data_IF_606878381784
#
_entry.id   IF_606878381784
#
_cell.length_a   1.000
_cell.length_b   1.000
_cell.length_c   1.000
_cell.angle_alpha   90.00
_cell.angle_beta   90.00
_cell.angle_gamma   90.00
#
_symmetry.space_group_name_H-M   'P 1'
#
loop_
_entity.id
_entity.type
_entity.pdbx_description
1 polymer ?
#
# COMPACT_ATOMS: atom_id res chain seq x y z
N UNK A 1 19.30 26.29 43.78
CA UNK A 1 19.43 26.26 42.58
C UNK A 1 18.54 25.01 41.66
N UNK A 2 17.20 24.32 41.51
CA UNK A 2 16.90 23.50 41.31
C UNK A 2 16.85 23.87 39.51
N UNK A 3 18.33 22.72 38.86
CA UNK A 3 18.51 22.80 37.34
C UNK A 3 16.81 22.67 36.64
N UNK A 4 16.43 23.83 35.80
CA UNK A 4 15.20 22.85 34.78
C UNK A 4 15.79 21.53 34.19
N UNK A 5 15.00 20.52 34.64
CA UNK A 5 14.89 19.26 33.59
C UNK A 5 14.19 19.93 32.36
N UNK A 6 14.77 20.35 31.69
CA UNK A 6 14.18 20.61 30.13
C UNK A 6 14.01 19.36 29.70
N UNK A 7 13.34 18.82 28.93
CA UNK A 7 12.62 17.91 27.91
C UNK A 7 13.89 16.30 28.24
N UNK A 8 12.59 15.28 29.00
CA UNK A 8 13.39 14.03 28.57
C UNK A 8 12.75 13.46 27.08
N UNK A 9 13.58 12.68 26.96
CA UNK A 9 13.12 12.12 25.43
C UNK A 9 12.04 11.36 25.77
N UNK A 10 11.59 10.63 26.43
CA UNK A 10 10.54 9.94 27.64
C UNK A 10 9.08 10.54 27.20
N UNK A 11 8.77 12.30 27.03
CA UNK A 11 7.97 12.57 26.95
C UNK A 11 7.53 12.36 25.46
N UNK A 12 8.19 12.27 24.62
CA UNK A 12 8.14 11.91 23.20
C UNK A 12 7.81 9.79 22.74
N UNK A 13 7.80 9.43 23.68
CA UNK A 13 7.55 8.07 23.27
C UNK A 13 5.90 7.96 23.05
N UNK A 14 4.98 8.73 23.26
CA UNK A 14 3.45 8.91 22.17
C UNK A 14 3.65 9.02 20.62
N UNK A 15 4.83 10.04 20.34
CA UNK A 15 4.78 10.06 19.13
C UNK A 15 5.62 8.94 18.17
N UNK A 16 6.28 8.04 18.93
CA UNK A 16 6.40 6.71 17.79
C UNK A 16 5.32 6.17 17.62
N UNK A 17 4.69 5.90 17.53
CA UNK A 17 2.82 5.51 16.85
C UNK A 17 3.09 6.27 15.34
N UNK A 18 2.49 7.50 15.35
CA UNK A 18 2.61 8.51 14.15
C UNK A 18 3.79 8.36 13.62
N UNK A 19 4.90 8.46 14.27
CA UNK A 19 6.35 8.42 13.59
C UNK A 19 6.16 6.77 12.88
N UNK A 20 6.19 5.41 13.28
CA UNK A 20 6.33 4.38 12.84
C UNK A 20 5.06 4.30 11.68
N UNK A 21 3.97 4.82 11.41
CA UNK A 21 2.84 4.86 10.91
C UNK A 21 3.26 5.22 9.57
N UNK A 22 3.55 6.69 9.85
CA UNK A 22 3.80 7.78 8.80
C UNK A 22 5.31 6.86 7.67
N UNK A 23 6.18 6.75 8.12
CA UNK A 23 7.13 5.89 7.78
C UNK A 23 6.86 4.27 6.90
N UNK A 24 5.90 3.37 7.49
CA UNK A 24 5.18 2.66 7.03
C UNK A 24 4.31 3.04 5.56
N UNK A 25 4.20 4.01 5.65
CA UNK A 25 3.51 4.70 4.11
C UNK A 25 4.32 5.07 3.32
N UNK A 26 5.47 5.18 4.17
CA UNK A 26 6.41 6.28 3.51
C UNK A 26 6.82 5.01 2.50
N UNK A 27 7.79 4.38 3.02
CA UNK A 27 8.13 3.07 2.54
C UNK A 27 7.63 1.77 1.35
N UNK A 28 6.13 1.60 1.79
CA UNK A 28 5.51 0.77 1.18
C UNK A 28 3.76 0.86 0.50
N UNK A 29 3.28 2.62 0.93
CA UNK A 29 2.67 3.26 0.30
C UNK A 29 0.97 2.86 1.02
N UNK A 30 0.03 3.23 0.56
CA UNK A 30 -1.12 3.02 1.13
C UNK A 30 -1.71 2.14 0.20
N UNK A 31 -2.70 0.66 1.04
CA UNK A 31 -3.95 0.03 0.13
C UNK A 31 -4.52 0.64 -0.65
N UNK A 32 -4.82 -0.21 -1.52
CA UNK A 32 -5.91 -0.05 -2.43
C UNK A 32 -6.29 -1.65 -3.24
N UNK A 33 -7.71 -1.53 -2.77
CA UNK A 33 -8.21 -2.54 -3.16
C UNK A 33 -8.74 -2.82 -4.40
N UNK A 34 -8.51 -4.35 -5.23
CA UNK A 34 -9.05 -4.61 -6.27
C UNK A 34 -10.51 -4.30 -6.76
N UNK A 35 -10.64 -3.43 -7.40
CA UNK A 35 -12.42 -3.03 -8.13
C UNK A 35 -12.59 -4.32 -9.24
N UNK A 36 -11.65 -4.25 -10.22
CA UNK A 36 -12.14 -5.12 -11.11
C UNK A 36 -10.71 -5.60 -11.92
N UNK A 37 -11.10 -6.92 -12.46
CA UNK A 37 -10.03 -7.61 -13.09
C UNK A 37 -10.65 -7.81 -14.52
N UNK A 38 -9.43 -7.96 -15.67
CA UNK A 38 -9.64 -8.08 -16.96
C UNK A 38 -8.89 -9.31 -17.59
N UNK A 39 -9.66 -10.09 -18.22
CA UNK A 39 -8.49 -11.70 -18.27
C UNK A 39 -9.24 -12.30 -19.03
N UNK A 40 -8.56 -13.34 -20.21
CA UNK A 40 -8.94 -14.21 -20.76
C UNK A 40 -9.57 -15.43 -20.03
N UNK A 41 -10.67 -16.21 -20.17
CA UNK A 41 -10.58 -17.41 -19.98
C UNK A 41 -10.23 -18.67 -21.36
N UNK A 42 -9.15 -19.12 -21.17
CA UNK A 42 -8.72 -19.97 -22.09
C UNK A 42 -9.34 -21.43 -21.88
N UNK A 43 -10.58 -21.90 -23.01
CA UNK A 43 -11.38 -22.50 -22.95
C UNK A 43 -10.09 -24.09 -22.56
N UNK A 44 -10.64 -24.82 -21.08
CA UNK A 44 -9.96 -25.87 -21.10
C UNK A 44 -9.20 -26.06 -19.88
N UNK A 45 -9.12 -24.82 -19.00
CA UNK A 45 -8.36 -24.35 -17.71
C UNK A 45 -9.48 -24.32 -16.99
N UNK A 46 -8.86 -24.49 -15.41
CA UNK A 46 -10.11 -23.98 -14.54
C UNK A 46 -9.63 -22.47 -13.61
N UNK A 47 -8.09 -22.57 -14.22
CA UNK A 47 -7.70 -21.25 -13.95
C UNK A 47 -7.77 -20.19 -15.23
N UNK A 48 -8.46 -18.91 -14.53
CA UNK A 48 -8.76 -17.65 -14.58
C UNK A 48 -7.10 -17.17 -14.97
N UNK A 49 -6.36 -16.57 -16.52
CA UNK A 49 -5.48 -15.76 -15.87
C UNK A 49 -5.82 -14.23 -16.88
N UNK A 50 -5.99 -13.52 -15.04
CA UNK A 50 -5.81 -12.12 -15.63
C UNK A 50 -4.86 -11.23 -15.97
N UNK A 51 -5.37 -10.54 -17.52
CA UNK A 51 -4.43 -9.55 -18.03
C UNK A 51 -4.20 -8.56 -17.25
N UNK A 52 -4.98 -7.73 -16.32
CA UNK A 52 -4.89 -6.48 -15.85
C UNK A 52 -6.21 -7.01 -14.68
N UNK A 53 -5.48 -6.00 -13.92
CA UNK A 53 -5.90 -5.66 -12.52
C UNK A 53 -6.30 -4.46 -12.49
N UNK A 54 -7.73 -3.98 -11.79
CA UNK A 54 -7.30 -2.70 -11.31
C UNK A 54 -7.88 -2.04 -10.11
N UNK A 55 -6.98 -1.76 -9.65
CA UNK A 55 -7.05 -0.84 -7.60
C UNK A 55 -7.35 0.34 -7.47
N UNK A 56 -8.88 0.25 -6.77
CA UNK A 56 -9.21 1.67 -6.48
C UNK A 56 -8.43 2.17 -4.64
N UNK A 57 -8.02 3.07 -4.50
CA UNK A 57 -8.22 3.50 -3.32
C UNK A 57 -7.55 4.61 -2.85
N UNK A 58 -7.01 5.06 -1.88
CA UNK A 58 -6.48 6.86 -1.63
C UNK A 58 -5.68 7.33 -2.36
N UNK A 59 -5.01 7.09 -3.47
CA UNK A 59 -4.08 7.45 -4.05
C UNK A 59 -4.69 6.97 -5.25
N UNK A 60 -5.87 7.19 -5.53
CA UNK A 60 -6.61 7.40 -6.84
C UNK A 60 -6.58 5.41 -7.56
N UNK A 61 -6.87 5.24 -8.99
CA UNK A 61 -7.09 4.00 -9.14
C UNK A 61 -6.15 3.76 -9.98
N UNK A 62 -5.14 2.07 -9.91
CA UNK A 62 -4.27 2.01 -10.86
C UNK A 62 -4.37 0.97 -11.32
N UNK A 63 -3.86 0.97 -12.86
CA UNK A 63 -4.41 -0.38 -13.63
C UNK A 63 -2.94 -0.99 -13.18
N UNK A 64 -2.61 -2.82 -13.32
CA UNK A 64 -1.53 -3.21 -12.98
C UNK A 64 -1.54 -4.12 -14.04
N UNK A 65 -0.67 -4.23 -15.36
CA UNK A 65 -0.77 -4.94 -16.40
C UNK A 65 -0.04 -6.30 -16.13
N UNK A 66 -0.31 -7.66 -16.28
CA UNK A 66 0.62 -8.93 -16.43
C UNK A 66 0.91 -9.03 -15.03
N UNK A 67 0.12 -9.51 -14.08
CA UNK A 67 0.13 -9.83 -12.76
C UNK A 67 0.88 -10.89 -12.62
N UNK A 68 2.01 -10.73 -11.45
CA UNK A 68 2.40 -11.95 -11.60
C UNK A 68 1.46 -13.51 -11.24
N UNK A 69 2.22 -14.78 -12.08
CA UNK A 69 1.37 -15.90 -12.03
C UNK A 69 -0.19 -15.66 -12.44
N UNK A 70 -0.72 -14.88 -13.22
CA UNK A 70 -2.12 -14.76 -13.56
C UNK A 70 -2.96 -14.03 -12.58
N UNK A 71 -2.84 -13.61 -11.17
CA UNK A 71 -3.56 -13.82 -10.39
C UNK A 71 -3.58 -12.34 -9.67
N UNK A 72 -4.46 -11.93 -9.45
CA UNK A 72 -4.80 -10.19 -8.76
C UNK A 72 -4.89 -10.25 -6.90
N UNK A 73 -4.38 -10.34 -6.34
CA UNK A 73 -4.25 -9.84 -5.45
C UNK A 73 -5.48 -9.05 -4.88
N UNK A 74 -6.08 -9.02 -3.61
CA UNK A 74 -7.31 -8.61 -3.28
C UNK A 74 -6.72 -6.75 -2.97
N UNK A 75 -5.83 -7.12 -1.98
CA UNK A 75 -5.05 -5.81 -1.69
C UNK A 75 -3.66 -5.60 -2.38
N UNK A 76 -3.61 -4.43 -2.73
CA UNK A 76 -2.18 -3.62 -3.27
C UNK A 76 -1.97 -2.81 -3.06
N UNK A 77 -0.50 -2.41 -2.35
CA UNK A 77 0.06 -1.00 -2.12
C UNK A 77 0.58 -0.28 -2.96
N UNK A 78 0.04 0.81 -2.98
CA UNK A 78 0.68 1.97 -4.18
C UNK A 78 1.37 3.21 -3.78
N UNK A 79 2.48 3.52 -3.79
CA UNK A 79 2.97 4.61 -3.89
C UNK A 79 2.26 5.86 -4.57
N UNK A 80 2.25 7.35 -4.52
CA UNK A 80 2.00 8.42 -5.05
C UNK A 80 2.91 8.67 -5.77
N UNK A 81 2.82 9.05 -6.91
CA UNK A 81 3.93 9.48 -7.60
C UNK A 81 4.04 11.00 -7.39
N UNK A 82 5.00 11.31 -6.80
CA UNK A 82 5.79 12.35 -6.27
C UNK A 82 6.11 12.93 -5.07
N UNK A 83 6.46 11.35 -4.26
CA UNK A 83 7.58 12.13 -3.56
C UNK A 83 8.76 11.78 -3.55
N UNK A 84 9.37 12.53 -4.78
CA UNK A 84 10.43 12.53 -5.00
C UNK A 84 11.18 13.89 -4.87
#
# INVERSE_FOLDING_TARGET
>A
MKKPRFLRAVYFIWLAVPVAAYVAVAIYGLPHVLTSTHGRTYAGHKQRIHSRCNYSGPYGRFEVHFPRDGACAFIRFFKLRGAR
#
